data_IF_355360610582
#
_entry.id   IF_355360610582
#
_cell.length_a   1.000
_cell.length_b   1.000
_cell.length_c   1.000
_cell.angle_alpha   90.00
_cell.angle_beta   90.00
_cell.angle_gamma   90.00
#
_symmetry.space_group_name_H-M   'P 1'
#
loop_
_entity.id
_entity.type
_entity.pdbx_description
1 polymer ?
#
# COMPACT_ATOMS: atom_id res chain seq x y z
N UNK A 1 14.68 15.25 7.55
CA UNK A 1 14.46 14.02 6.54
C UNK A 1 14.55 14.78 5.04
N UNK A 2 14.34 16.01 4.82
CA UNK A 2 14.37 16.57 3.38
C UNK A 2 15.90 16.58 2.90
N UNK A 3 16.74 17.30 4.16
CA UNK A 3 18.37 17.33 3.54
C UNK A 3 19.28 15.90 3.04
N UNK A 4 18.81 14.67 3.57
CA UNK A 4 19.17 13.38 3.62
C UNK A 4 19.15 12.57 2.09
N UNK A 5 17.63 12.99 2.33
CA UNK A 5 17.12 12.53 0.56
C UNK A 5 17.51 13.51 -0.27
N UNK A 6 17.59 14.99 -0.26
CA UNK A 6 18.28 15.40 -1.51
C UNK A 6 19.82 15.52 -1.52
N UNK A 7 20.28 15.07 -0.35
CA UNK A 7 21.79 15.06 -0.22
C UNK A 7 21.89 13.32 -1.42
N UNK A 8 21.33 11.97 -1.43
CA UNK A 8 21.01 11.28 -2.02
C UNK A 8 20.84 10.84 -3.29
N UNK A 9 19.99 11.82 -3.41
CA UNK A 9 19.71 12.42 -5.02
C UNK A 9 21.08 12.82 -5.60
N UNK A 10 21.11 13.81 -4.85
CA UNK A 10 22.28 14.74 -5.70
C UNK A 10 23.77 13.69 -5.72
N UNK A 11 23.65 12.53 -4.68
CA UNK A 11 25.08 11.99 -5.07
C UNK A 11 24.81 10.98 -6.19
N UNK A 12 23.49 10.28 -5.60
CA UNK A 12 23.59 9.45 -7.52
C UNK A 12 23.29 9.54 -8.71
N UNK A 13 22.52 11.05 -8.46
CA UNK A 13 22.72 11.93 -10.20
C UNK A 13 24.41 12.01 -10.21
N UNK A 14 24.98 12.35 -9.61
CA UNK A 14 26.80 12.54 -9.70
C UNK A 14 27.43 11.48 -9.94
N UNK A 15 26.68 10.15 -10.05
CA UNK A 15 27.89 9.07 -9.71
C UNK A 15 26.98 7.78 -10.98
N UNK A 16 25.86 8.54 -11.65
CA UNK A 16 24.74 7.74 -12.36
C UNK A 16 25.77 6.91 -13.48
N UNK A 17 26.87 7.34 -13.80
CA UNK A 17 27.72 6.65 -14.87
C UNK A 17 28.57 5.51 -14.19
N UNK A 18 28.40 5.54 -13.11
CA UNK A 18 29.63 4.63 -12.10
C UNK A 18 29.03 3.60 -11.69
N UNK A 19 27.33 3.69 -11.37
CA UNK A 19 26.92 2.72 -10.79
C UNK A 19 26.22 1.43 -11.60
N UNK A 20 26.31 0.40 -11.17
CA UNK A 20 26.05 -1.35 -11.96
C UNK A 20 24.48 -0.90 -11.95
N UNK A 21 23.85 -1.48 -12.95
CA UNK A 21 22.26 -1.74 -12.94
C UNK A 21 21.55 -2.07 -11.40
N UNK A 22 22.08 -2.64 -10.79
CA UNK A 22 21.74 -3.26 -8.95
C UNK A 22 21.74 -1.95 -8.23
N UNK A 23 22.74 -1.67 -8.20
CA UNK A 23 22.93 -0.50 -7.74
C UNK A 23 21.78 0.93 -7.74
N UNK A 24 21.72 1.02 -9.11
CA UNK A 24 20.49 1.97 -9.43
C UNK A 24 19.51 1.36 -9.15
N UNK A 25 18.89 0.05 -9.21
CA UNK A 25 17.81 -0.31 -8.91
C UNK A 25 17.59 -0.12 -7.62
N UNK A 26 18.21 -0.38 -6.61
CA UNK A 26 18.49 -0.16 -5.01
C UNK A 26 18.24 0.99 -4.93
N UNK A 27 18.64 2.17 -5.33
CA UNK A 27 18.90 3.69 -5.07
C UNK A 27 17.92 4.22 -5.81
N UNK A 28 16.90 3.60 -6.36
CA UNK A 28 15.59 3.71 -7.12
C UNK A 28 14.56 3.56 -5.58
N UNK A 29 14.73 2.02 -5.30
CA UNK A 29 13.86 1.66 -4.27
C UNK A 29 13.92 2.52 -2.72
N UNK A 30 15.28 3.10 -2.27
CA UNK A 30 15.04 3.89 -1.32
C UNK A 30 15.05 5.16 -1.80
N UNK A 31 14.89 6.05 -2.89
CA UNK A 31 14.79 7.44 -2.85
C UNK A 31 13.22 7.16 -3.14
N UNK A 32 11.96 6.15 -3.57
CA UNK A 32 10.84 6.83 -3.99
C UNK A 32 9.99 6.24 -2.63
N UNK A 33 10.80 5.01 -1.83
CA UNK A 33 10.24 4.75 -0.74
C UNK A 33 10.28 5.88 0.06
N UNK A 34 11.26 6.76 0.21
CA UNK A 34 11.48 7.88 0.88
C UNK A 34 10.89 8.84 0.77
N UNK A 35 10.44 9.35 -0.48
CA UNK A 35 9.51 10.33 -1.13
C UNK A 35 8.31 9.80 -0.62
N UNK A 36 7.71 8.94 -0.81
CA UNK A 36 6.52 8.62 -0.55
C UNK A 36 6.09 8.84 1.23
N UNK A 37 7.32 8.17 1.45
CA UNK A 37 6.80 8.41 3.16
C UNK A 37 7.29 9.88 3.84
N UNK A 38 7.70 11.12 3.19
CA UNK A 38 7.59 12.06 3.21
C UNK A 38 6.42 12.47 3.08
N UNK A 39 5.78 12.38 1.85
CA UNK A 39 4.35 12.40 1.73
C UNK A 39 3.36 12.20 2.98
N UNK A 40 3.51 11.14 3.29
CA UNK A 40 2.98 10.58 4.26
C UNK A 40 2.95 11.19 5.82
N UNK A 41 4.06 11.44 6.31
CA UNK A 41 4.44 12.36 7.42
C UNK A 41 3.79 13.87 7.49
N UNK A 42 4.14 14.41 5.69
CA UNK A 42 2.93 15.76 5.65
C UNK A 42 1.81 15.99 5.45
N UNK A 43 0.90 14.59 5.21
CA UNK A 43 -0.17 14.22 4.77
C UNK A 43 -0.45 14.91 3.15
N UNK A 44 0.53 15.39 2.74
CA UNK A 44 0.56 15.54 0.82
C UNK A 44 0.31 14.57 0.17
N UNK A 45 -0.70 13.95 -0.24
CA UNK A 45 -0.94 12.29 -0.45
C UNK A 45 -1.77 13.13 -1.76
N UNK A 46 -1.75 14.00 -2.30
CA UNK A 46 -2.39 14.34 -3.72
C UNK A 46 -1.29 14.56 -4.69
N UNK A 47 -0.37 15.48 -3.76
CA UNK A 47 0.82 15.60 -4.51
C UNK A 47 1.72 14.02 -4.43
N UNK A 48 1.83 13.25 -3.70
CA UNK A 48 2.37 11.91 -3.52
C UNK A 48 1.69 11.01 -4.70
N UNK A 49 0.66 11.15 -4.84
CA UNK A 49 0.46 10.45 -6.59
C UNK A 49 0.84 10.83 -7.80
N UNK A 50 1.21 12.18 -7.81
CA UNK A 50 1.81 12.57 -9.16
C UNK A 50 3.21 11.77 -9.46
N UNK A 51 3.87 11.78 -7.95
CA UNK A 51 4.92 10.08 -8.38
C UNK A 51 4.97 8.93 -9.09
N UNK A 52 3.60 8.75 -9.05
CA UNK A 52 3.07 7.23 -9.50
C UNK A 52 3.52 7.06 -10.45
N UNK A 53 3.28 7.55 -11.87
CA UNK A 53 3.57 7.02 -13.00
C UNK A 53 5.21 6.91 -13.60
N UNK A 54 5.92 8.14 -12.65
CA UNK A 54 7.52 7.52 -12.99
C UNK A 54 7.56 5.88 -11.69
N UNK A 55 7.21 5.59 -10.97
CA UNK A 55 7.44 4.64 -10.24
C UNK A 55 6.81 3.22 -10.93
N UNK A 56 6.08 3.48 -11.32
CA UNK A 56 4.89 2.11 -12.49
C UNK A 56 6.04 2.05 -13.60
N UNK A 57 6.71 3.06 -14.23
CA UNK A 57 7.57 3.09 -15.29
C UNK A 57 9.10 2.07 -14.65
N UNK A 58 8.99 2.50 -14.27
CA UNK A 58 10.74 2.04 -13.49
C UNK A 58 10.02 0.33 -12.62
N UNK A 59 9.32 0.14 -12.25
CA UNK A 59 8.70 -1.04 -11.40
C UNK A 59 8.50 -1.87 -13.11
N UNK A 60 8.25 -1.49 -13.91
CA UNK A 60 8.26 -2.17 -14.97
C UNK A 60 9.86 -2.75 -15.68
N UNK A 61 10.51 -1.45 -15.64
CA UNK A 61 12.11 -1.86 -16.24
C UNK A 61 12.54 -3.10 -15.17
N UNK A 62 12.00 -2.77 -13.66
CA UNK A 62 13.19 -4.01 -12.65
C UNK A 62 12.41 -5.06 -12.57
N UNK A 63 10.90 -5.09 -12.90
CA UNK A 63 10.39 -6.36 -12.61
C UNK A 63 11.07 -7.68 -13.05
N UNK A 64 12.01 -7.83 -13.80
CA UNK A 64 12.70 -8.88 -14.34
C UNK A 64 13.70 -8.99 -12.96
N UNK A 65 14.19 -8.10 -11.72
CA UNK A 65 15.01 -8.16 -11.04
C UNK A 65 14.57 -7.71 -9.89
N UNK A 66 13.47 -7.67 -9.74
CA UNK A 66 12.95 -6.76 -7.88
C UNK A 66 12.15 -8.06 -7.59
N UNK A 67 12.67 -8.35 -6.63
CA UNK A 67 12.00 -9.43 -5.53
C UNK A 67 10.65 -8.86 -5.47
N UNK A 68 9.87 -10.19 -5.37
CA UNK A 68 8.11 -9.64 -5.81
C UNK A 68 7.83 -9.01 -4.51
N UNK A 69 8.76 -9.36 -3.25
CA UNK A 69 7.85 -8.43 -2.10
C UNK A 69 7.90 -6.73 -2.01
N UNK A 70 9.43 -6.65 -2.79
CA UNK A 70 8.99 -5.42 -2.81
C UNK A 70 8.62 -4.61 -3.96
N UNK A 71 7.85 -4.66 -4.82
CA UNK A 71 6.83 -4.67 -5.94
C UNK A 71 5.67 -4.86 -5.13
N UNK A 72 5.33 -5.36 -4.06
CA UNK A 72 4.27 -5.41 -3.36
C UNK A 72 4.35 -4.18 -2.40
N UNK A 73 5.38 -4.03 -1.06
CA UNK A 73 5.51 -2.43 -0.35
C UNK A 73 5.39 -1.84 -1.61
N UNK A 74 5.51 -1.58 -3.06
CA UNK A 74 5.07 -0.21 -3.47
C UNK A 74 3.91 -0.41 -3.72
N UNK A 75 2.89 -1.39 -4.28
CA UNK A 75 2.01 -1.26 -4.36
C UNK A 75 0.88 -0.89 -3.35
N UNK A 76 1.73 -1.16 -2.22
CA UNK A 76 0.54 -0.66 -1.10
C UNK A 76 1.00 0.80 -0.41
N UNK A 77 1.96 0.87 -0.43
CA UNK A 77 2.62 2.31 -0.70
C UNK A 77 1.67 3.10 -1.56
N UNK A 78 1.99 2.94 -2.97
CA UNK A 78 0.36 3.40 -3.93
C UNK A 78 -0.91 3.57 -3.39
N UNK A 79 -1.29 2.75 -2.56
CA UNK A 79 -2.75 2.46 -2.60
C UNK A 79 -3.30 3.22 -1.21
N UNK A 80 -1.92 3.52 -0.30
CA UNK A 80 -2.44 4.36 0.99
C UNK A 80 -1.98 6.25 0.12
N UNK A 81 -1.55 5.84 -0.94
CA UNK A 81 -1.61 7.03 -1.70
C UNK A 81 -2.58 7.63 -2.16
N UNK A 82 -3.19 6.80 -2.46
CA UNK A 82 -4.42 6.67 -3.37
C UNK A 82 -5.60 6.71 -2.10
N UNK A 83 -5.71 6.30 -1.24
CA UNK A 83 -6.62 6.04 0.03
C UNK A 83 -6.71 7.85 0.39
N UNK A 84 -5.08 8.25 0.83
CA UNK A 84 -5.03 9.46 1.60
C UNK A 84 -5.72 10.66 0.58
N UNK A 85 -5.59 10.72 -0.68
CA UNK A 85 -6.18 11.17 -1.83
C UNK A 85 -7.72 11.44 -2.00
N UNK A 86 -8.40 10.28 -0.72
CA UNK A 86 -9.64 10.20 -1.27
C UNK A 86 -10.06 9.51 -2.58
N UNK A 87 -9.20 8.75 -3.54
CA UNK A 87 -9.36 8.06 -4.93
C UNK A 87 -9.35 6.82 -4.51
N UNK A 88 -10.52 6.65 -3.73
CA UNK A 88 -11.07 5.01 -3.15
C UNK A 88 -10.42 3.56 -4.27
N UNK A 89 -11.19 4.01 -5.79
CA UNK A 89 -10.79 3.29 -6.65
C UNK A 89 -9.63 2.44 -6.98
N UNK A 90 -8.90 3.97 -7.19
CA UNK A 90 -7.74 3.44 -7.58
C UNK A 90 -7.19 2.58 -6.31
N UNK A 91 -7.55 3.24 -4.96
CA UNK A 91 -6.73 2.36 -4.06
C UNK A 91 -7.06 0.67 -3.96
N UNK A 92 -8.52 0.90 -4.54
CA UNK A 92 -9.23 -0.75 -4.56
C UNK A 92 -8.06 -1.32 -5.52
N UNK A 93 -7.51 -0.57 -6.69
CA UNK A 93 -6.91 -1.29 -7.57
C UNK A 93 -5.66 -1.81 -7.37
N UNK A 94 -4.95 -1.27 -6.49
CA UNK A 94 -3.85 -1.49 -6.25
C UNK A 94 -3.30 -2.69 -5.08
N UNK A 95 -4.78 -2.28 -4.21
CA UNK A 95 -5.27 -3.49 -2.91
C UNK A 95 -5.22 -4.96 -3.62
N UNK A 96 -5.86 -4.97 -4.75
CA UNK A 96 -6.15 -5.92 -5.55
C UNK A 96 -5.34 -6.90 -5.48
N UNK A 97 -4.29 -5.95 -6.98
CA UNK A 97 -3.03 -6.50 -7.08
C UNK A 97 -2.15 -7.15 -6.22
N UNK A 98 -2.05 -6.94 -4.79
CA UNK A 98 -1.51 -7.64 -3.83
C UNK A 98 -2.44 -8.57 -3.02
N UNK A 99 -3.48 -8.71 -3.13
CA UNK A 99 -4.74 -9.48 -2.30
C UNK A 99 -5.04 -10.71 -3.05
N UNK A 100 -4.85 -10.79 -4.73
CA UNK A 100 -5.07 -11.26 -5.34
C UNK A 100 -3.35 -12.72 -5.92
N UNK A 101 -2.45 -12.19 -5.63
CA UNK A 101 -1.33 -12.40 -5.39
C UNK A 101 -1.18 -14.11 -4.27
N UNK A 102 -1.09 -14.80 -5.46
CA UNK A 102 -1.29 -16.24 -4.95
C UNK A 102 0.38 -16.84 -4.92
N UNK A 103 1.59 -16.11 -3.70
CA UNK A 103 3.04 -16.34 -3.39
C UNK A 103 2.54 -17.06 -1.68
N UNK A 104 3.29 -18.49 -1.85
CA UNK A 104 3.57 -18.96 -0.82
C UNK A 104 4.54 -18.73 -0.01
N UNK A 105 5.36 -17.83 -0.26
CA UNK A 105 6.69 -17.44 0.85
C UNK A 105 6.32 -15.97 1.68
N UNK A 106 5.32 -15.22 0.75
CA UNK A 106 5.23 -13.78 1.21
C UNK A 106 4.84 -13.53 2.46
N UNK A 107 5.26 -13.01 3.14
CA UNK A 107 4.86 -12.10 4.39
C UNK A 107 3.51 -11.78 4.51
N UNK A 108 3.07 -12.68 5.81
CA UNK A 108 1.20 -12.34 5.88
C UNK A 108 1.15 -11.39 6.39
N UNK A 109 2.05 -10.02 7.13
CA UNK A 109 1.71 -9.15 7.43
C UNK A 109 1.26 -7.73 6.34
N UNK A 110 2.22 -8.35 5.02
CA UNK A 110 1.68 -6.68 3.51
C UNK A 110 -0.24 -7.39 3.34
N UNK A 111 -0.27 -9.26 3.20
CA UNK A 111 -1.64 -9.15 2.96
C UNK A 111 -2.55 -8.97 4.07
N UNK A 112 -1.93 -8.67 5.63
CA UNK A 112 -2.66 -8.63 6.35
C UNK A 112 -3.25 -7.13 6.02
N UNK A 113 -2.66 -6.08 6.77
CA UNK A 113 -2.37 -4.89 5.92
C UNK A 113 -3.23 -4.12 4.92
N UNK A 114 -3.13 -4.98 3.63
CA UNK A 114 -3.46 -4.94 2.46
C UNK A 114 -4.80 -5.13 2.49
N UNK A 115 -5.75 -6.13 3.13
CA UNK A 115 -7.50 -6.35 3.47
C UNK A 115 -7.84 -5.57 4.62
N UNK A 116 -6.87 -4.83 5.68
CA UNK A 116 -7.61 -4.52 6.32
C UNK A 116 -7.86 -2.87 5.29
N UNK A 117 -6.46 -2.20 4.78
CA UNK A 117 -7.27 -1.06 4.04
C UNK A 117 -8.28 -1.03 2.87
N UNK A 118 -8.31 -2.35 2.30
CA UNK A 118 -9.52 -2.88 1.32
C UNK A 118 -11.22 -2.83 1.97
N UNK A 119 -11.06 -2.97 3.43
CA UNK A 119 -12.56 -3.00 4.11
C UNK A 119 -12.52 -1.76 4.29
N UNK A 120 -11.33 -0.67 4.64
CA UNK A 120 -11.89 0.81 4.96
C UNK A 120 -12.28 1.20 3.79
N UNK A 121 -11.59 1.22 2.40
CA UNK A 121 -11.77 1.82 1.31
C UNK A 121 -13.36 1.40 1.33
N UNK A 122 -13.83 0.35 1.18
CA UNK A 122 -15.40 -0.16 0.84
C UNK A 122 -16.22 0.44 1.55
N UNK A 123 -15.97 0.45 3.26
CA UNK A 123 -16.32 1.47 4.14
C UNK A 123 -16.83 2.99 3.69
N UNK A 124 -15.76 3.49 3.20
CA UNK A 124 -15.82 4.88 2.61
C UNK A 124 -16.70 4.82 1.37
N UNK A 125 -16.35 4.20 0.81
CA UNK A 125 -17.64 4.01 -1.00
C UNK A 125 -18.93 3.75 -0.49
N UNK A 126 -19.05 3.27 0.75
CA UNK A 126 -20.37 2.87 1.11
C UNK A 126 -20.99 1.57 0.94
N UNK A 127 -20.12 0.63 0.25
CA UNK A 127 -20.60 -0.45 -0.03
C UNK A 127 -20.85 -1.78 0.36
N UNK A 128 -21.65 -1.38 1.25
CA UNK A 128 -21.79 -2.43 2.84
C UNK A 128 -22.57 -3.27 2.77
N UNK A 129 -23.49 -4.00 1.70
CA UNK A 129 -23.32 -5.11 1.58
C UNK A 129 -22.36 -6.02 1.34
N UNK A 130 -21.50 -5.49 0.37
CA UNK A 130 -19.69 -6.55 -0.28
C UNK A 130 -19.42 -6.17 1.18
N UNK A 131 -19.22 -5.31 2.03
CA UNK A 131 -18.19 -5.60 3.53
C UNK A 131 -18.70 -6.07 4.41
N UNK A 132 -19.76 -6.53 4.40
CA UNK A 132 -20.51 -7.96 5.45
C UNK A 132 -20.33 -8.84 5.24
N UNK A 133 -19.69 -9.53 3.70
CA UNK A 133 -19.06 -10.35 3.23
C UNK A 133 -17.68 -10.66 3.12
N UNK A 134 -17.04 -9.16 3.11
CA UNK A 134 -15.72 -9.02 3.20
C UNK A 134 -14.97 -9.15 4.73
N UNK A 135 -15.35 -8.85 5.11
CA UNK A 135 -15.38 -8.85 7.14
C UNK A 135 -15.33 -10.45 7.29
N UNK A 136 -16.01 -11.39 7.10
CA UNK A 136 -16.35 -12.40 7.53
C UNK A 136 -15.07 -13.37 6.90
N UNK A 137 -14.53 -12.86 5.31
CA UNK A 137 -13.12 -13.83 4.53
C UNK A 137 -11.73 -12.99 5.44
N UNK A 138 -12.04 -11.75 5.57
CA UNK A 138 -10.48 -11.44 6.11
C UNK A 138 -10.36 -11.61 7.84
N UNK A 139 -11.65 -11.62 8.14
CA UNK A 139 -11.57 -12.41 9.75
C UNK A 139 -10.69 -13.66 9.74
N UNK A 140 -11.56 -14.72 8.95
CA UNK A 140 -11.08 -16.26 8.63
C UNK A 140 -9.59 -15.99 8.20
N UNK A 141 -9.16 -15.01 7.28
CA UNK A 141 -7.58 -15.22 6.94
C UNK A 141 -7.15 -14.52 8.28
N UNK A 142 -7.19 -13.91 8.67
CA UNK A 142 -6.15 -13.28 10.04
C UNK A 142 -6.25 -14.22 10.73
N UNK A 143 -6.96 -15.07 11.36
CA UNK A 143 -6.64 -16.18 12.54
C UNK A 143 -6.21 -17.52 12.27
N UNK A 144 -6.01 -17.62 10.46
CA UNK A 144 -5.68 -18.70 9.83
C UNK A 144 -3.92 -17.80 9.95
N UNK A 145 -3.46 -17.12 9.49
CA UNK A 145 -2.19 -16.10 9.16
C UNK A 145 -1.56 -15.91 10.73
N UNK A 146 -2.29 -16.30 12.08
CA UNK A 146 -1.79 -15.80 13.27
C UNK A 146 -1.28 -14.09 13.55
N UNK A 147 -2.07 -13.47 12.40
CA UNK A 147 -1.52 -12.08 12.38
C UNK A 147 -2.50 -11.16 13.09
N UNK A 148 -3.61 -11.85 13.91
CA UNK A 148 -4.50 -11.08 14.66
C UNK A 148 -3.88 -9.72 15.61
N UNK A 149 -3.48 -8.55 15.49
CA UNK A 149 -3.13 -7.65 16.02
C UNK A 149 -4.16 -6.70 16.82
N UNK A 150 -4.10 -6.54 17.89
CA UNK A 150 -5.30 -6.02 18.71
C UNK A 150 -5.85 -4.50 17.77
N UNK A 151 -5.40 -3.73 17.24
CA UNK A 151 -5.45 -2.62 16.21
C UNK A 151 -6.65 -3.26 15.03
N UNK A 152 -5.96 -4.24 14.60
CA UNK A 152 -6.77 -5.22 13.68
C UNK A 152 -8.58 -5.55 14.35
N UNK A 153 -8.34 -6.08 15.05
CA UNK A 153 -9.80 -6.33 15.90
C UNK A 153 -10.61 -5.29 16.42
N UNK A 154 -10.23 -3.93 16.79
CA UNK A 154 -10.79 -3.03 16.70
C UNK A 154 -11.18 -2.16 15.52
N UNK A 155 -10.54 -2.54 14.96
CA UNK A 155 -11.63 -2.30 13.63
C UNK A 155 -12.39 -2.85 12.89
N UNK A 156 -12.02 -4.14 12.89
CA UNK A 156 -13.28 -5.28 13.09
C UNK A 156 -14.59 -5.07 13.24
N UNK A 157 -14.28 -4.85 14.79
CA UNK A 157 -15.51 -4.56 15.44
C UNK A 157 -15.71 -3.26 15.44
N UNK A 158 -15.59 -2.24 14.57
CA UNK A 158 -15.95 -0.90 14.22
C UNK A 158 -16.97 -1.09 13.22
N UNK A 159 -15.96 -1.65 12.42
CA UNK A 159 -16.37 -2.11 11.10
C UNK A 159 -17.85 -2.68 11.03
N UNK A 160 -17.94 -4.00 11.62
CA UNK A 160 -18.98 -4.69 11.86
C UNK A 160 -19.89 -4.09 12.88
N UNK A 161 -19.56 -3.33 14.04
CA UNK A 161 -20.68 -2.13 14.91
C UNK A 161 -21.35 -0.64 13.68
N UNK A 162 -20.69 -0.29 12.87
CA UNK A 162 -20.75 0.80 12.01
C UNK A 162 -22.03 0.50 10.89
N UNK A 163 -21.74 -1.17 10.49
CA UNK A 163 -22.79 -1.87 9.40
C UNK A 163 -24.15 -2.09 10.07
N UNK A 164 -23.97 -1.98 11.62
CA UNK A 164 -25.82 -2.26 12.27
C UNK A 164 -26.28 -0.86 12.64
N UNK A 165 -25.12 0.35 12.42
CA UNK A 165 -25.60 1.80 12.87
C UNK A 165 -26.79 2.12 11.17
N UNK A 166 -25.79 2.11 10.07
CA UNK A 166 -26.15 2.63 9.08
C UNK A 166 -27.17 1.85 8.62
N UNK A 167 -27.67 0.30 8.82
CA UNK A 167 -28.98 -0.34 8.40
C UNK A 167 -30.38 0.35 8.84
N UNK A 168 -30.27 1.26 10.09
CA UNK A 168 -31.24 1.59 10.84
C UNK A 168 -31.34 2.93 10.62
N UNK A 169 -30.56 3.67 10.05
CA UNK A 169 -31.06 5.10 9.60
C UNK A 169 -31.50 5.04 7.90
N UNK A 170 -31.25 3.92 7.53
CA UNK A 170 -32.27 3.69 5.88
C UNK A 170 -33.65 3.27 5.99
#
# INVERSE_FOLDING_TARGET
MSKILNNTELYIKKHDDSLDENTRTLAFHHIYSAKINKHFLQGSFTEGVELIPEIEEQLKEFSLRLDEHRILIFYYKIACLYFGSGNFDKSLDYLNKIINLKTSSLRTDIQCFSRMLHLICHYEKGHFALLEYLIKSVYRFLLKNGDMSAVMQEILKFLKKSLFIKQKDL
#
